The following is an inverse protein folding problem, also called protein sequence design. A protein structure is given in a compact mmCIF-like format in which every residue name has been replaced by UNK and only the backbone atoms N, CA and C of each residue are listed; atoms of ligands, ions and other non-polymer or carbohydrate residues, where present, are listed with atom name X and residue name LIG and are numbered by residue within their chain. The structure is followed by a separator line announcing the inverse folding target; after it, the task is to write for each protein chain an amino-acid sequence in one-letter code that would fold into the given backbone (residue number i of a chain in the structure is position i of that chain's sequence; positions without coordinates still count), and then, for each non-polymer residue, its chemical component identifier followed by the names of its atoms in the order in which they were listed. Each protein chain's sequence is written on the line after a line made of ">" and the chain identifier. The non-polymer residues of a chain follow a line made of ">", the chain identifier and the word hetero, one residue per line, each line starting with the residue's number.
data_IF_485742060479
#
_entry.id   IF_485742060479
#
_cell.length_a   1.000
_cell.length_b   1.000
_cell.length_c   1.000
_cell.angle_alpha   90.00
_cell.angle_beta   90.00
_cell.angle_gamma   90.00
#
_symmetry.space_group_name_H-M   'P 1'
#
loop_
_entity.id
_entity.type
_entity.pdbx_description
1 polymer ?
#
# COMPACT_ATOMS: atom_id res chain seq x y z
N UNK A 1 -22.41 -0.72 -8.90
CA UNK A 1 -21.50 0.44 -8.56
C UNK A 1 -19.74 0.01 -8.30
N UNK A 2 -19.73 -0.55 -7.08
CA UNK A 2 -18.69 -0.73 -6.55
C UNK A 2 -17.53 -1.64 -7.47
N UNK A 3 -18.31 -2.76 -7.42
CA UNK A 3 -17.87 -4.36 -8.10
C UNK A 3 -17.64 -3.32 -9.81
N UNK A 4 -18.51 -2.78 -10.30
CA UNK A 4 -18.23 -2.49 -11.94
C UNK A 4 -16.93 -1.35 -11.92
N UNK A 5 -16.88 -0.48 -10.99
CA UNK A 5 -15.69 0.41 -10.93
C UNK A 5 -14.16 -0.65 -10.54
N UNK A 6 -14.60 -1.76 -10.02
CA UNK A 6 -13.34 -3.17 -9.60
C UNK A 6 -12.93 -3.79 -11.09
N UNK A 7 -13.74 -4.17 -11.66
CA UNK A 7 -14.11 -4.46 -13.04
C UNK A 7 -13.32 -3.98 -14.01
N UNK A 8 -13.92 -2.83 -14.42
CA UNK A 8 -13.62 -1.89 -15.03
C UNK A 8 -11.66 -1.49 -14.39
N UNK A 9 -11.08 -1.39 -13.43
CA UNK A 9 -9.81 -1.28 -13.26
C UNK A 9 -9.19 -2.58 -13.70
N UNK A 10 -9.82 -3.72 -13.87
CA UNK A 10 -8.73 -5.04 -13.79
C UNK A 10 -9.21 -5.30 -15.26
N UNK A 11 -9.69 -5.07 -15.87
CA UNK A 11 -10.35 -4.82 -17.33
C UNK A 11 -8.77 -4.10 -18.14
N UNK A 12 -9.05 -2.61 -17.68
CA UNK A 12 -8.00 -1.74 -17.76
C UNK A 12 -6.64 -2.60 -17.41
N UNK A 13 -6.56 -2.79 -16.21
CA UNK A 13 -4.84 -3.69 -16.43
C UNK A 13 -4.51 -4.54 -17.32
N UNK A 14 -5.63 -5.56 -17.65
CA UNK A 14 -5.79 -6.46 -18.59
C UNK A 14 -5.49 -6.06 -20.28
N UNK A 15 -5.87 -5.14 -20.18
CA UNK A 15 -5.65 -4.43 -22.02
C UNK A 15 -4.21 -3.47 -22.54
N UNK A 16 -3.58 -2.66 -21.38
CA UNK A 16 -2.54 -2.28 -21.43
C UNK A 16 -1.34 -3.84 -21.54
N UNK A 17 -1.89 -5.13 -21.55
CA UNK A 17 -1.01 -6.36 -22.01
C UNK A 17 -1.02 -6.53 -23.70
N UNK A 18 -0.04 -6.13 -24.04
CA UNK A 18 0.26 -6.79 -25.26
C UNK A 18 0.42 -8.78 -25.45
N UNK A 19 0.16 -9.03 -25.73
CA UNK A 19 0.44 -10.70 -26.07
C UNK A 19 1.55 -11.48 -25.76
N UNK A 20 2.47 -10.66 -25.00
CA UNK A 20 3.92 -11.43 -24.62
C UNK A 20 4.26 -11.40 -22.97
N UNK A 21 3.33 -11.19 -22.38
CA UNK A 21 3.58 -10.99 -20.55
C UNK A 21 2.52 -10.83 -19.74
N UNK A 22 2.65 -11.90 -18.69
CA UNK A 22 1.58 -12.27 -17.74
C UNK A 22 1.44 -11.04 -16.78
N UNK A 23 0.45 -9.95 -17.36
CA UNK A 23 0.57 -8.81 -16.43
C UNK A 23 0.40 -8.56 -15.04
N UNK A 24 -0.18 -9.84 -14.55
CA UNK A 24 -0.42 -9.89 -13.20
C UNK A 24 1.03 -9.75 -12.30
N UNK A 25 2.28 -10.22 -12.82
CA UNK A 25 3.66 -9.86 -12.22
C UNK A 25 4.37 -8.83 -12.36
N UNK A 26 3.83 -7.96 -13.21
CA UNK A 26 4.47 -6.85 -14.28
C UNK A 26 3.61 -5.11 -13.47
N UNK A 27 2.72 -5.47 -12.33
CA UNK A 27 2.04 -4.30 -12.38
C UNK A 27 1.37 -4.43 -10.81
N UNK A 28 1.97 -3.19 -10.27
CA UNK A 28 0.92 -2.87 -8.88
C UNK A 28 -0.34 -2.25 -9.40
N UNK A 29 -1.71 -2.41 -8.34
CA UNK A 29 -2.62 -2.34 -8.65
C UNK A 29 -2.88 -1.46 -7.03
N UNK A 30 -3.97 -0.36 -7.18
CA UNK A 30 -4.12 0.09 -5.76
C UNK A 30 -5.77 0.73 -6.19
N UNK A 31 -5.79 0.04 -5.73
CA UNK A 31 -7.75 0.31 -4.92
C UNK A 31 -8.20 1.37 -3.63
N UNK A 32 -8.61 2.40 -3.88
CA UNK A 32 -8.63 3.67 -2.64
C UNK A 32 -10.37 3.34 -2.58
N UNK A 33 -10.97 3.41 -1.60
CA UNK A 33 -12.13 4.16 -1.18
C UNK A 33 -11.96 4.72 0.15
N UNK A 34 -12.39 5.72 0.04
CA UNK A 34 -12.57 6.88 0.91
C UNK A 34 -13.84 6.73 1.96
N UNK A 35 -14.34 6.54 2.89
CA UNK A 35 -15.53 6.74 3.44
C UNK A 35 -15.87 7.70 4.46
N UNK A 36 -16.83 8.45 4.38
CA UNK A 36 -17.54 9.70 5.12
C UNK A 36 -18.24 9.87 5.37
N UNK A 37 -18.30 9.72 7.19
CA UNK A 37 -19.69 9.36 8.04
C UNK A 37 -19.60 10.76 8.53
N UNK A 38 -20.81 11.45 8.50
CA UNK A 38 -21.24 12.45 9.17
C UNK A 38 -22.65 11.91 10.75
N UNK A 39 -22.09 11.72 11.82
CA UNK A 39 -22.69 11.80 12.61
C UNK A 39 -24.02 12.95 12.74
N UNK A 40 -25.53 12.75 12.77
CA UNK A 40 -26.45 13.92 12.96
C UNK A 40 -26.69 14.11 14.41
N UNK A 41 -26.67 13.35 15.41
CA UNK A 41 -26.74 14.10 16.43
C UNK A 41 -26.04 14.78 16.99
N UNK A 42 -24.40 14.62 16.82
CA UNK A 42 -23.45 15.75 17.98
C UNK A 42 -23.08 16.25 16.45
N UNK A 43 -23.38 16.14 15.54
CA UNK A 43 -22.85 16.91 13.65
C UNK A 43 -21.21 16.54 13.39
N UNK A 44 -20.98 15.97 14.37
CA UNK A 44 -19.34 15.35 14.19
C UNK A 44 -18.84 15.00 12.77
N UNK A 45 -17.74 15.03 12.09
CA UNK A 45 -17.62 14.15 10.84
C UNK A 45 -16.49 13.28 11.11
N UNK A 46 -15.94 11.83 10.20
CA UNK A 46 -15.17 11.26 10.43
C UNK A 46 -14.69 10.73 9.46
N UNK A 47 -13.57 10.52 9.15
CA UNK A 47 -13.35 10.13 7.44
C UNK A 47 -12.50 9.41 7.70
N UNK A 48 -12.15 8.37 6.68
CA UNK A 48 -11.22 6.83 6.78
C UNK A 48 -11.07 6.40 5.42
N UNK A 49 -9.51 5.90 4.73
CA UNK A 49 -9.24 5.39 3.52
C UNK A 49 -9.20 3.85 4.11
N UNK A 50 -9.33 3.06 2.84
CA UNK A 50 -9.41 1.62 3.16
C UNK A 50 -8.06 2.17 1.46
N UNK A 51 -6.85 1.01 1.63
CA UNK A 51 -6.21 0.70 0.60
C UNK A 51 -6.28 -0.40 0.18
N UNK A 52 -6.34 -0.89 -0.70
CA UNK A 52 -6.07 -2.81 -1.16
C UNK A 52 -5.42 -2.46 -2.18
N UNK A 53 -4.18 -2.62 -1.77
CA UNK A 53 -3.30 -3.04 -2.77
C UNK A 53 -2.62 -4.38 -2.98
N UNK A 54 -2.47 -4.42 -4.34
CA UNK A 54 -1.94 -6.02 -5.15
C UNK A 54 -0.36 -5.53 -5.55
N UNK A 55 0.54 -6.11 -5.12
CA UNK A 55 1.53 -5.90 -5.19
C UNK A 55 1.92 -6.53 -6.53
N UNK A 56 2.95 -5.72 -7.54
CA UNK A 56 3.58 -7.30 -8.46
C UNK A 56 4.34 -8.04 -7.90
N UNK A 57 4.99 -8.81 -8.92
CA UNK A 57 5.83 -9.90 -8.30
C UNK A 57 7.27 -9.47 -7.29
N UNK A 58 7.68 -10.20 -6.97
CA UNK A 58 8.72 -10.41 -5.72
C UNK A 58 9.81 -10.73 -6.78
N UNK A 59 9.54 -11.69 -7.37
CA UNK A 59 10.86 -12.04 -8.12
C UNK A 59 11.97 -11.55 -8.44
N UNK A 60 13.13 -12.21 -8.51
CA UNK A 60 14.68 -11.53 -8.59
C UNK A 60 14.38 -11.18 -10.47
N UNK A 61 14.52 -10.34 -11.41
CA UNK A 61 14.91 -10.29 -12.51
C UNK A 61 15.46 -11.06 -13.07
N UNK A 62 17.14 -11.14 -12.43
CA UNK A 62 18.20 -12.17 -12.71
C UNK A 62 17.37 -13.66 -12.98
N UNK A 63 16.32 -14.43 -12.48
CA UNK A 63 15.91 -15.67 -12.85
C UNK A 63 14.71 -15.45 -13.92
N UNK A 64 14.79 -14.05 -14.53
CA UNK A 64 14.08 -13.99 -15.52
C UNK A 64 14.54 -13.57 -17.09
N UNK A 65 14.27 -14.67 -18.20
CA UNK A 65 14.62 -14.58 -19.24
C UNK A 65 14.64 -13.71 -19.97
N UNK A 66 14.09 -12.54 -19.65
CA UNK A 66 13.71 -11.46 -20.39
C UNK A 66 15.07 -10.19 -20.70
N UNK A 67 14.83 -10.08 -21.89
CA UNK A 67 15.80 -9.10 -22.50
C UNK A 67 15.74 -7.35 -23.31
N UNK A 68 16.42 -6.59 -23.67
CA UNK A 68 16.16 -5.92 -23.91
C UNK A 68 14.96 -4.47 -23.07
N UNK A 69 13.98 -4.07 -23.88
CA UNK A 69 13.18 -3.21 -23.07
C UNK A 69 12.33 -3.51 -22.32
N UNK A 70 11.97 -4.98 -21.99
CA UNK A 70 11.26 -5.91 -20.87
C UNK A 70 12.47 -5.62 -19.85
N UNK A 71 13.84 -5.87 -20.21
CA UNK A 71 14.61 -5.46 -18.42
C UNK A 71 14.05 -4.63 -17.98
N UNK A 72 14.30 -3.75 -18.72
CA UNK A 72 14.56 -2.13 -18.29
C UNK A 72 13.02 -2.15 -17.33
N UNK A 73 11.89 -2.54 -17.47
CA UNK A 73 10.63 -2.79 -17.36
C UNK A 73 10.77 -3.27 -16.18
N UNK A 74 11.27 -4.34 -16.17
CA UNK A 74 10.97 -5.50 -14.72
C UNK A 74 12.25 -5.07 -13.86
N UNK A 75 13.46 -3.93 -14.17
CA UNK A 75 13.99 -3.13 -13.45
C UNK A 75 12.95 -1.85 -12.77
N UNK A 76 12.23 -1.45 -13.23
CA UNK A 76 11.14 -0.33 -12.68
C UNK A 76 10.42 -0.94 -12.07
N UNK A 77 10.25 -2.06 -12.11
CA UNK A 77 8.71 -3.05 -10.91
C UNK A 77 9.69 -3.20 -10.17
N UNK A 78 10.82 -3.78 -10.07
CA UNK A 78 11.44 -4.51 -8.81
C UNK A 78 11.74 -3.04 -8.00
N UNK A 79 12.36 -1.89 -8.54
CA UNK A 79 12.39 -0.97 -8.08
C UNK A 79 11.62 -0.59 -6.73
N UNK A 80 9.99 -0.70 -7.04
CA UNK A 80 9.39 -0.29 -6.29
C UNK A 80 9.35 -1.22 -5.20
N UNK A 81 9.43 -2.25 -5.67
CA UNK A 81 9.23 -3.50 -4.47
C UNK A 81 10.88 -3.29 -3.96
N UNK A 82 11.84 -2.69 -4.15
CA UNK A 82 12.88 -2.91 -3.49
C UNK A 82 13.14 -1.59 -2.73
N UNK A 83 12.75 -0.74 -3.11
CA UNK A 83 12.13 0.84 -2.09
C UNK A 83 11.58 0.60 -0.61
N UNK A 84 10.32 -0.33 -1.05
CA UNK A 84 9.14 -1.06 0.08
C UNK A 84 10.19 -1.82 0.58
N UNK A 85 11.14 -2.69 0.27
CA UNK A 85 11.96 -3.26 1.28
C UNK A 85 12.90 -2.36 1.92
N UNK A 86 13.44 -1.39 1.44
CA UNK A 86 14.53 -0.35 1.99
C UNK A 86 12.90 0.55 3.15
N UNK A 87 12.36 0.98 3.13
CA UNK A 87 11.48 1.44 3.80
C UNK A 87 10.97 0.35 5.04
N UNK A 88 10.76 -0.43 4.89
CA UNK A 88 10.92 -1.17 5.76
C UNK A 88 11.76 -1.65 7.29
N UNK A 89 12.96 -1.98 6.44
CA UNK A 89 13.91 -1.61 6.76
C UNK A 89 14.35 -0.52 8.00
N UNK A 90 14.06 0.51 6.97
CA UNK A 90 14.56 1.75 7.76
C UNK A 90 13.80 1.93 9.08
N UNK A 91 11.98 1.67 8.89
CA UNK A 91 11.14 1.99 9.99
C UNK A 91 11.28 0.91 10.88
N UNK A 92 11.99 -0.16 10.89
CA UNK A 92 12.38 -1.33 12.06
C UNK A 92 14.11 -1.14 12.91
N UNK A 93 14.67 -0.15 12.08
CA UNK A 93 16.08 0.12 12.67
C UNK A 93 15.69 1.30 13.49
N UNK A 94 16.24 1.57 15.07
CA UNK A 94 16.36 2.52 15.70
C UNK A 94 17.01 3.50 14.99
N UNK A 95 18.08 2.88 14.63
CA UNK A 95 19.05 4.28 14.08
C UNK A 95 18.68 5.00 12.98
N UNK A 96 18.00 4.79 12.26
CA UNK A 96 17.27 5.10 10.99
C UNK A 96 16.62 6.43 11.68
N UNK A 97 17.01 8.11 10.55
CA UNK A 97 16.13 9.13 11.05
C UNK A 97 15.58 9.59 10.07
N UNK A 98 15.77 8.78 8.91
CA UNK A 98 15.08 8.87 7.82
C UNK A 98 14.25 8.03 6.98
N UNK A 99 13.18 7.73 6.59
CA UNK A 99 13.11 6.31 5.55
C UNK A 99 12.47 6.87 4.57
N UNK A 100 13.11 6.67 3.52
CA UNK A 100 12.92 6.69 1.95
C UNK A 100 12.01 6.34 1.12
N UNK A 101 10.46 6.86 1.59
CA UNK A 101 9.68 7.03 1.12
C UNK A 101 9.28 7.53 -0.29
N UNK A 102 10.03 8.78 -0.73
CA UNK A 102 10.25 9.47 -1.60
C UNK A 102 11.05 8.53 -2.91
N UNK A 103 11.89 7.79 -2.49
CA UNK A 103 12.46 6.86 -3.72
C UNK A 103 11.73 6.30 -4.62
N UNK A 104 10.28 5.86 -4.41
CA UNK A 104 9.23 5.26 -4.79
C UNK A 104 7.94 5.82 -4.91
N UNK A 105 6.76 5.93 -6.16
CA UNK A 105 5.58 6.53 -5.91
C UNK A 105 5.00 5.50 -5.04
N UNK A 106 5.02 3.96 -5.17
CA UNK A 106 3.78 3.37 -4.66
C UNK A 106 4.55 3.49 -2.48
N UNK A 107 5.39 3.47 -2.17
CA UNK A 107 5.74 3.78 -0.89
C UNK A 107 5.78 5.47 -0.76
N UNK A 108 5.25 5.97 -1.50
CA UNK A 108 4.96 7.30 -1.08
C UNK A 108 3.58 7.22 -0.84
N UNK A 109 2.58 6.88 -1.77
CA UNK A 109 1.35 6.49 -1.75
C UNK A 109 0.68 5.88 -0.52
N UNK A 110 1.37 4.99 0.01
CA UNK A 110 1.90 4.03 0.99
C UNK A 110 2.10 4.50 2.37
N UNK A 111 2.76 5.85 2.79
CA UNK A 111 3.62 6.47 3.89
C UNK A 111 2.20 6.50 5.53
N UNK A 112 1.21 6.47 5.11
CA UNK A 112 0.24 6.34 6.23
C UNK A 112 0.04 5.18 6.71
N UNK A 113 0.42 3.93 5.39
CA UNK A 113 -0.07 2.76 5.85
C UNK A 113 1.28 1.84 6.57
N UNK A 114 2.21 2.59 6.57
CA UNK A 114 4.04 2.09 7.04
C UNK A 114 4.91 3.09 7.94
N UNK A 115 4.39 2.86 9.41
CA UNK A 115 4.82 3.70 10.45
C UNK A 115 4.25 5.09 10.90
N UNK A 116 2.50 5.34 9.92
CA UNK A 116 1.71 6.60 10.07
C UNK A 116 0.79 6.15 10.53
N UNK A 117 -0.61 6.90 10.20
CA UNK A 117 -1.72 6.72 10.60
C UNK A 117 -2.74 5.87 9.90
N UNK A 118 -2.12 4.21 10.06
CA UNK A 118 -3.22 3.64 9.58
C UNK A 118 -3.30 2.43 10.15
N UNK A 119 -4.09 1.27 10.25
CA UNK A 119 -4.47 0.11 10.26
C UNK A 119 -3.51 -0.86 9.74
N UNK A 120 -2.92 -1.38 9.48
CA UNK A 120 -2.06 -2.04 8.58
C UNK A 120 -2.19 -3.67 8.30
N UNK A 121 -2.71 -4.11 7.47
CA UNK A 121 -2.29 -5.79 7.16
C UNK A 121 -1.45 -5.67 5.96
N UNK A 122 -0.68 -7.12 6.23
CA UNK A 122 0.24 -7.39 5.21
C UNK A 122 -0.21 -8.98 4.89
N UNK A 123 -0.56 -9.16 3.94
CA UNK A 123 -0.65 -10.90 3.03
C UNK A 123 0.78 -10.65 2.48
N UNK A 124 1.64 -11.89 2.86
CA UNK A 124 2.24 -12.83 2.38
C UNK A 124 2.13 -14.00 2.04
N UNK A 125 2.50 -14.12 0.18
CA UNK A 125 1.88 -15.09 -0.69
C UNK A 125 3.22 -16.01 -0.79
N UNK A 126 3.39 -17.23 -0.37
CA UNK A 126 4.42 -17.89 -0.81
C UNK A 126 4.38 -19.03 -1.34
N UNK A 127 5.38 -19.90 -2.38
CA UNK A 127 4.79 -20.98 -2.96
C UNK A 127 5.61 -21.96 -2.00
N UNK A 128 5.11 -23.32 -2.24
CA UNK A 128 5.37 -24.34 -0.99
C UNK A 128 6.15 -25.16 -1.60
N UNK A 129 6.43 -25.11 -3.01
CA UNK A 129 7.65 -25.73 -3.58
C UNK A 129 8.73 -25.23 -3.89
N UNK A 130 9.72 -26.38 -3.75
CA UNK A 130 11.35 -26.98 -3.21
C UNK A 130 12.06 -25.66 -4.32
N UNK A 131 12.04 -25.42 -5.43
CA UNK A 131 11.92 -24.76 -6.77
C UNK A 131 12.27 -23.58 -6.07
N UNK A 132 10.96 -23.37 -5.26
CA UNK A 132 10.90 -21.41 -4.97
C UNK A 132 11.60 -21.08 -3.79
N UNK A 133 11.94 -22.28 -3.16
CA UNK A 133 12.55 -22.19 -1.80
C UNK A 133 13.59 -21.00 -1.50
N UNK A 134 14.41 -20.20 -2.12
CA UNK A 134 15.26 -19.31 -1.79
C UNK A 134 14.03 -17.87 -2.18
N UNK A 135 12.88 -18.02 -2.63
CA UNK A 135 12.08 -16.41 -3.09
C UNK A 135 11.43 -16.77 -1.89
N UNK A 136 10.65 -18.00 -1.69
CA UNK A 136 10.19 -17.79 -0.21
C UNK A 136 10.35 -17.69 1.27
N UNK A 137 11.68 -18.13 1.15
CA UNK A 137 12.42 -17.65 2.42
C UNK A 137 12.97 -16.04 2.70
N UNK A 138 12.75 -15.20 0.80
CA UNK A 138 12.80 -14.03 0.97
C UNK A 138 11.84 -13.24 1.75
N UNK A 139 10.46 -14.12 0.96
CA UNK A 139 9.37 -13.67 1.35
C UNK A 139 8.79 -13.59 3.01
N UNK A 140 9.05 -14.36 3.30
CA UNK A 140 9.03 -14.66 4.87
C UNK A 140 10.01 -13.83 6.05
N UNK A 141 10.99 -13.78 5.31
CA UNK A 141 12.29 -12.44 6.07
C UNK A 141 11.69 -11.16 6.32
N UNK A 142 10.75 -10.48 4.68
CA UNK A 142 10.32 -9.47 4.58
C UNK A 142 9.05 -9.19 5.59
N UNK A 143 8.34 -10.41 5.25
CA UNK A 143 7.06 -10.31 6.52
C UNK A 143 7.27 -10.31 7.78
N UNK A 144 8.60 -10.96 8.82
CA UNK A 144 9.06 -11.22 9.74
C UNK A 144 9.98 -9.00 9.84
N UNK A 145 10.47 -8.66 8.90
CA UNK A 145 10.88 -7.06 8.91
C UNK A 145 9.37 -6.16 9.11
N UNK A 146 8.67 -6.78 8.46
CA UNK A 146 7.19 -5.79 8.28
C UNK A 146 6.41 -6.06 9.50
N UNK A 147 6.47 -7.48 10.17
CA UNK A 147 5.09 -7.48 11.47
C UNK A 147 6.18 -6.22 12.58
N UNK A 148 7.33 -6.10 12.89
CA UNK A 148 8.51 -5.30 13.62
C UNK A 148 7.59 -3.52 13.56
N UNK A 149 7.00 -3.10 12.03
CA UNK A 149 6.60 -1.72 12.26
C UNK A 149 5.01 -1.36 13.03
N UNK A 150 5.79 -0.25 13.87
CA UNK A 150 4.95 0.38 14.45
C UNK A 150 3.82 1.78 13.89
N UNK A 151 2.71 1.38 13.66
CA UNK A 151 1.65 2.32 13.02
C UNK A 151 1.42 3.23 14.29
N UNK A 152 0.75 4.10 14.18
CA UNK A 152 0.18 5.06 15.08
C UNK A 152 -1.42 5.60 14.83
N UNK A 153 -2.20 4.72 14.93
CA UNK A 153 -3.43 4.93 14.15
C UNK A 153 -4.37 5.40 15.01
N UNK A 154 -4.93 6.80 14.64
CA UNK A 154 -5.84 7.53 15.30
C UNK A 154 -7.32 8.13 14.47
N UNK A 155 -8.49 8.22 15.27
CA UNK A 155 -9.37 8.42 14.47
C UNK A 155 -9.21 9.22 13.56
N UNK A 156 -9.52 9.68 12.32
CA UNK A 156 -10.18 11.01 11.28
C UNK A 156 -11.27 11.80 11.82
N UNK A 157 -11.14 12.55 13.11
CA UNK A 157 -12.34 13.25 13.09
C UNK A 157 -11.99 14.75 12.40
N UNK A 158 -12.63 15.18 11.81
CA UNK A 158 -13.51 16.62 11.73
C UNK A 158 -14.26 17.06 12.39
N UNK A 159 -14.17 18.52 12.77
CA UNK A 159 -14.94 19.41 13.30
C UNK A 159 -15.92 20.70 12.56
N UNK A 160 -17.26 19.82 11.93
CA UNK A 160 -18.16 20.65 10.84
C UNK A 160 -18.30 22.01 11.90
N UNK A 161 -19.04 22.73 11.15
CA UNK A 161 -19.52 23.91 11.28
C UNK A 161 -20.10 24.32 12.00
N UNK A 162 -21.18 23.26 12.20
CA UNK A 162 -22.43 23.16 12.90
C UNK A 162 -21.73 22.33 14.19
N UNK A 163 -20.97 21.89 14.38
CA UNK A 163 -20.46 21.01 15.80
C UNK A 163 -19.87 22.13 16.05
N UNK A 164 -18.94 22.90 15.70
CA UNK A 164 -18.15 23.89 16.45
C UNK A 164 -19.16 25.04 16.55
N UNK A 165 -20.33 25.60 16.03
CA UNK A 165 -21.43 26.67 16.78
C UNK A 165 -22.20 25.77 17.81
N UNK A 166 -22.15 24.75 18.44
CA UNK A 166 -22.56 24.17 19.36
C UNK A 166 -21.83 24.28 20.47
N UNK A 167 -20.51 23.88 20.11
CA UNK A 167 -19.18 23.30 21.86
C UNK A 167 -18.82 25.31 21.78
N UNK A 168 -19.19 26.17 21.00
CA UNK A 168 -19.18 27.34 21.39
C UNK A 168 -20.04 27.64 22.30
N UNK A 169 -21.44 27.39 21.80
CA UNK A 169 -23.48 28.20 22.34
C UNK A 169 -22.81 26.93 23.89
N UNK A 170 -22.37 25.89 24.10
CA UNK A 170 -22.03 25.46 25.67
C UNK A 170 -20.99 26.14 26.89
N UNK A 171 -20.34 26.68 25.90
CA UNK A 171 -19.51 27.25 26.74
C UNK A 171 -19.55 28.82 27.48
N UNK A 172 -20.25 29.30 26.83
CA UNK A 172 -20.92 31.14 27.06
C UNK A 172 -21.75 30.55 28.28
N UNK A 173 -22.58 29.23 28.46
CA UNK A 173 -23.23 29.28 29.63
C UNK A 173 -22.62 28.84 30.76
#
# INVERSE_FOLDING_TARGET
>A
DVYDIMKVGNDNRTVASTQMNDASSRSHSIFIMNIAQNNLDDHSSKSGNLYLVDLAGSEKVAKTNVRGTQLEEAKGINQSLSTLGKVIHALTDKKTTHVPYRESKLTRILTESLGGNAKTCLIITCSPSSYNELETISTLRFGTAARNIKNKPKVNREYTVAELKLIVSKKDK
#
